data_IF_093755340797
#
_entry.id   IF_093755340797
#
_cell.length_a   1.000
_cell.length_b   1.000
_cell.length_c   1.000
_cell.angle_alpha   90.00
_cell.angle_beta   90.00
_cell.angle_gamma   90.00
#
_symmetry.space_group_name_H-M   'P 1'
#
loop_
_entity.id
_entity.type
_entity.pdbx_description
1 polymer ?
#
# COMPACT_ATOMS: atom_id res chain seq x y z
N UNK A 1 -15.11 22.61 9.21
CA UNK A 1 -15.02 22.71 10.74
C UNK A 1 -13.15 23.21 11.19
N UNK A 2 -12.68 24.19 11.89
CA UNK A 2 -11.49 23.75 12.38
C UNK A 2 -10.80 22.84 13.47
N UNK A 3 -9.67 22.75 12.60
CA UNK A 3 -8.90 21.33 13.27
C UNK A 3 -7.45 21.76 13.59
N UNK A 4 -7.26 21.38 14.79
CA UNK A 4 -6.01 22.26 15.44
C UNK A 4 -5.24 20.68 15.99
N UNK A 5 -3.90 20.80 15.61
CA UNK A 5 -3.20 19.67 15.69
C UNK A 5 -2.09 20.74 17.11
N UNK A 6 -2.13 19.80 18.44
CA UNK A 6 -1.38 20.01 19.20
C UNK A 6 -0.31 18.53 19.38
N UNK A 7 1.04 19.13 19.80
CA UNK A 7 2.25 18.29 20.45
C UNK A 7 2.75 18.68 21.44
N UNK A 8 2.96 17.55 22.22
CA UNK A 8 3.08 17.93 23.93
C UNK A 8 4.53 16.89 23.65
N UNK A 9 6.06 17.76 23.78
CA UNK A 9 6.84 16.71 24.13
C UNK A 9 8.05 17.63 25.62
N UNK A 10 6.96 17.72 26.21
CA UNK A 10 7.38 18.24 27.48
C UNK A 10 8.07 17.02 28.17
N UNK A 11 7.57 15.60 27.75
CA UNK A 11 8.33 14.56 28.35
C UNK A 11 9.03 14.47 27.54
N UNK A 12 10.08 13.77 28.34
CA UNK A 12 11.84 13.32 27.28
C UNK A 12 11.41 11.98 26.52
N UNK A 13 10.63 11.41 27.37
CA UNK A 13 10.87 9.66 27.19
C UNK A 13 9.35 9.77 26.09
N UNK A 14 8.60 10.25 26.17
CA UNK A 14 7.18 10.02 25.21
C UNK A 14 6.78 12.00 24.31
N UNK A 15 6.70 11.45 23.32
CA UNK A 15 6.11 12.59 22.54
C UNK A 15 4.68 12.09 22.16
N UNK A 16 3.58 13.07 22.20
CA UNK A 16 1.87 13.16 22.39
C UNK A 16 1.67 14.19 21.37
N UNK A 17 0.80 13.91 20.07
CA UNK A 17 0.24 14.70 19.54
C UNK A 17 -1.20 14.50 19.05
N UNK A 18 -1.95 15.50 18.99
CA UNK A 18 -3.93 15.19 18.91
C UNK A 18 -3.88 16.29 18.11
N UNK A 19 -4.79 15.81 17.12
CA UNK A 19 -5.97 16.05 16.16
C UNK A 19 -7.25 16.66 16.82
N UNK A 20 -7.40 17.60 17.09
CA UNK A 20 -9.18 18.37 17.93
C UNK A 20 -9.68 19.42 16.83
N UNK A 21 -10.53 18.55 16.92
CA UNK A 21 -12.14 19.88 16.27
C UNK A 21 -12.75 20.20 17.62
N UNK A 22 -13.26 21.64 17.60
CA UNK A 22 -13.78 22.18 18.92
C UNK A 22 -13.50 21.75 20.40
N UNK A 23 -14.30 20.57 20.90
CA UNK A 23 -14.13 20.32 21.85
C UNK A 23 -14.15 18.61 21.94
N UNK A 24 -13.58 17.74 20.91
CA UNK A 24 -14.02 16.59 20.13
C UNK A 24 -12.02 16.27 19.90
N UNK A 25 -11.59 15.59 20.64
CA UNK A 25 -10.24 14.74 19.97
C UNK A 25 -10.73 13.63 19.02
N UNK A 26 -10.79 14.03 17.92
CA UNK A 26 -10.22 13.32 16.66
C UNK A 26 -9.52 11.94 16.74
N UNK A 27 -8.19 12.26 16.79
CA UNK A 27 -7.09 11.21 16.84
C UNK A 27 -6.00 12.02 17.92
N UNK A 28 -5.73 10.65 18.20
CA UNK A 28 -4.67 10.62 19.22
C UNK A 28 -3.39 9.48 18.85
N UNK A 29 -2.34 10.25 18.84
CA UNK A 29 -0.96 9.63 18.73
C UNK A 29 0.18 10.34 19.68
N UNK A 30 1.26 8.38 19.89
CA UNK A 30 2.34 9.08 20.98
C UNK A 30 3.70 8.01 20.77
N UNK A 31 4.69 8.73 20.61
CA UNK A 31 5.48 7.76 20.18
C UNK A 31 6.19 7.71 21.56
N UNK A 32 6.69 6.66 21.73
CA UNK A 32 8.10 6.54 23.16
C UNK A 32 9.60 6.68 22.30
N UNK A 33 10.44 7.06 22.97
CA UNK A 33 11.90 7.08 22.80
C UNK A 33 12.73 6.00 22.50
N UNK A 34 11.78 4.64 23.33
CA UNK A 34 12.61 3.10 22.95
C UNK A 34 11.91 2.40 22.33
N UNK A 35 10.91 2.82 21.78
CA UNK A 35 10.05 1.90 20.76
C UNK A 35 9.81 2.85 19.79
N UNK A 36 10.53 3.20 18.35
CA UNK A 36 10.89 3.94 17.45
C UNK A 36 9.55 2.83 16.27
N UNK A 37 9.11 3.23 15.45
CA UNK A 37 7.91 2.74 14.47
C UNK A 37 9.08 2.76 13.21
N UNK A 38 9.48 1.42 12.97
CA UNK A 38 10.39 1.59 11.28
C UNK A 38 9.86 1.12 10.18
N UNK A 39 8.25 0.55 10.27
CA UNK A 39 7.62 0.83 9.21
C UNK A 39 7.16 1.89 8.44
N UNK A 40 7.64 1.37 6.75
CA UNK A 40 7.29 2.92 6.04
C UNK A 40 8.53 3.87 5.96
N UNK A 41 9.76 3.20 6.91
CA UNK A 41 10.78 4.13 6.91
C UNK A 41 11.74 4.08 5.26
N UNK A 42 12.30 4.83 4.76
CA UNK A 42 12.86 5.13 3.73
C UNK A 42 14.90 5.22 3.81
N UNK A 43 15.47 4.12 3.49
CA UNK A 43 16.72 3.70 3.66
C UNK A 43 17.48 4.06 2.31
N UNK A 44 18.99 3.99 2.19
CA UNK A 44 19.93 3.85 1.53
C UNK A 44 20.16 2.68 1.86
N UNK A 45 19.95 1.79 1.29
CA UNK A 45 20.78 0.49 1.75
C UNK A 45 21.49 -0.05 0.24
N UNK A 46 23.13 -1.21 0.37
CA UNK A 46 23.32 -1.53 -0.56
C UNK A 46 23.19 -3.22 -0.38
N UNK A 47 22.84 -3.88 -1.36
CA UNK A 47 22.75 -5.51 -1.79
C UNK A 47 23.59 -5.66 -0.96
N UNK A 48 23.64 -7.18 -0.36
CA UNK A 48 24.62 -8.14 0.25
C UNK A 48 24.85 -9.05 -0.36
N UNK A 49 23.84 -9.74 -0.81
CA UNK A 49 23.33 -11.13 -2.04
C UNK A 49 22.21 -11.06 -2.29
N UNK A 50 22.49 -11.95 -3.47
CA UNK A 50 20.89 -12.23 -4.25
C UNK A 50 21.16 -13.89 -3.62
N UNK A 51 19.75 -13.91 -4.01
CA UNK A 51 19.28 -15.61 -3.34
C UNK A 51 18.36 -15.82 -4.72
N UNK A 52 18.78 -17.28 -5.70
CA UNK A 52 18.49 -17.12 -6.56
C UNK A 52 16.98 -17.98 -6.22
N UNK A 53 17.33 -19.11 -5.37
CA UNK A 53 16.42 -19.84 -4.88
C UNK A 53 14.95 -19.25 -4.23
N UNK A 54 15.47 -18.31 -3.58
CA UNK A 54 14.08 -17.38 -2.98
C UNK A 54 13.47 -16.02 -3.80
N UNK A 55 14.44 -15.80 -5.21
CA UNK A 55 13.87 -14.61 -6.35
C UNK A 55 13.98 -13.91 -5.34
N UNK A 56 14.99 -13.54 -4.76
CA UNK A 56 14.82 -12.01 -3.66
C UNK A 56 16.17 -12.13 -3.74
N UNK A 57 16.71 -10.77 -2.98
CA UNK A 57 18.11 -10.11 -2.49
C UNK A 57 17.74 -9.80 -1.11
N UNK A 58 19.03 -9.99 -0.21
CA UNK A 58 19.11 -9.64 1.05
C UNK A 58 20.05 -8.09 1.06
N UNK A 59 19.11 -7.08 1.56
CA UNK A 59 19.90 -5.80 1.72
C UNK A 59 20.26 -5.24 3.17
N UNK A 60 21.76 -4.80 2.85
CA UNK A 60 21.78 -4.22 4.19
C UNK A 60 21.26 -2.78 4.42
N UNK A 61 20.66 -2.25 5.15
CA UNK A 61 20.18 -0.97 5.40
C UNK A 61 20.68 -0.11 6.41
N UNK A 62 21.42 -0.68 7.73
CA UNK A 62 22.23 -0.38 8.79
C UNK A 62 21.29 -1.18 10.07
N UNK A 63 21.06 -2.07 9.78
CA UNK A 63 20.57 -3.07 11.27
C UNK A 63 21.24 -4.25 11.28
N UNK A 64 21.13 -4.78 12.56
CA UNK A 64 21.73 -6.04 12.56
C UNK A 64 21.30 -6.97 11.69
N UNK A 65 20.31 -7.40 11.08
CA UNK A 65 19.32 -8.05 9.93
C UNK A 65 19.59 -7.71 8.85
N UNK A 66 19.74 -8.37 8.20
CA UNK A 66 19.38 -7.48 6.59
C UNK A 66 18.47 -7.47 6.01
N UNK A 67 17.76 -7.07 5.86
CA UNK A 67 16.49 -6.77 4.99
C UNK A 67 16.19 -7.73 3.94
N UNK A 68 15.04 -8.21 3.76
CA UNK A 68 14.68 -9.02 2.22
C UNK A 68 13.80 -8.59 1.80
N UNK A 69 14.68 -8.31 0.68
CA UNK A 69 13.53 -7.89 -0.85
C UNK A 69 13.47 -8.92 -1.81
N UNK A 70 12.18 -9.32 -2.19
CA UNK A 70 12.07 -9.67 -3.46
C UNK A 70 11.82 -8.95 -4.34
N UNK A 71 12.31 -9.95 -5.45
CA UNK A 71 12.08 -9.76 -6.98
C UNK A 71 10.76 -8.37 -7.62
N UNK A 72 9.98 -9.41 -7.01
CA UNK A 72 9.06 -8.53 -7.73
C UNK A 72 8.48 -7.19 -7.18
N UNK A 73 8.77 -6.82 -6.03
CA UNK A 73 9.18 -5.38 -5.44
C UNK A 73 10.04 -4.49 -5.88
N UNK A 74 11.25 -4.83 -6.74
CA UNK A 74 11.86 -4.23 -7.40
C UNK A 74 11.76 -3.04 -8.61
N UNK A 75 12.00 -1.75 -8.41
CA UNK A 75 11.46 -1.23 -9.90
C UNK A 75 12.18 -1.48 -11.12
N UNK A 76 11.28 -1.01 -11.60
CA UNK A 76 12.14 -1.52 -13.14
C UNK A 76 13.57 -1.01 -13.68
N UNK A 77 13.51 0.36 -13.02
CA UNK A 77 14.47 1.12 -12.99
C UNK A 77 15.91 0.78 -12.32
N UNK A 78 15.75 -0.35 -11.69
CA UNK A 78 16.84 -1.09 -11.22
C UNK A 78 17.17 -2.03 -11.69
N UNK A 79 16.76 -2.68 -12.90
CA UNK A 79 16.94 -3.48 -13.74
C UNK A 79 18.26 -3.36 -14.88
N UNK A 80 19.37 -4.37 -14.92
CA UNK A 80 20.04 -4.21 -15.69
C UNK A 80 20.15 -5.02 -16.73
N UNK A 81 19.00 -3.79 -17.35
CA UNK A 81 18.74 -4.64 -19.22
C UNK A 81 18.93 -3.28 -20.09
N UNK A 82 19.27 -3.63 -21.72
CA UNK A 82 19.39 -2.68 -22.42
C UNK A 82 18.18 -1.33 -22.04
N UNK A 83 18.62 -0.58 -22.92
CA UNK A 83 17.97 1.11 -22.65
C UNK A 83 16.67 1.17 -23.02
N UNK A 84 16.66 0.31 -24.61
CA UNK A 84 15.58 -0.09 -25.35
C UNK A 84 14.45 -0.92 -25.09
N UNK A 85 14.50 -1.65 -24.09
CA UNK A 85 13.96 -2.21 -23.73
C UNK A 85 13.28 -2.30 -22.12
N UNK A 86 13.86 -1.42 -21.40
CA UNK A 86 13.79 -0.25 -20.63
C UNK A 86 12.79 0.53 -20.35
N UNK A 87 12.80 1.21 -21.77
CA UNK A 87 11.45 2.45 -22.15
C UNK A 87 10.65 1.43 -22.43
N UNK A 88 10.51 0.51 -23.16
CA UNK A 88 9.22 -0.74 -23.19
C UNK A 88 8.37 -0.77 -22.55
N UNK A 89 9.32 -1.40 -21.44
CA UNK A 89 8.40 -1.91 -20.20
C UNK A 89 7.85 -0.93 -19.13
N UNK A 90 8.48 0.11 -19.19
CA UNK A 90 8.29 1.39 -18.43
C UNK A 90 6.74 2.14 -18.89
N UNK A 91 6.85 1.88 -20.72
CA UNK A 91 5.62 2.43 -21.22
C UNK A 91 4.05 1.18 -20.77
N UNK A 92 4.52 -0.03 -21.07
CA UNK A 92 3.09 -0.98 -20.97
C UNK A 92 3.39 -1.35 -19.15
N UNK A 93 4.72 -0.64 -17.96
CA UNK A 93 3.39 -0.75 -16.85
C UNK A 93 3.03 0.90 -16.73
N UNK A 94 3.10 1.95 -17.07
CA UNK A 94 2.44 2.66 -17.06
C UNK A 94 0.95 2.79 -17.45
N UNK A 95 1.23 2.35 -19.02
CA UNK A 95 -0.46 1.81 -19.86
C UNK A 95 -0.54 0.87 -18.96
N UNK A 96 -0.33 -0.31 -18.51
CA UNK A 96 -1.44 -1.39 -17.32
C UNK A 96 -1.39 -0.29 -16.50
N UNK A 97 -1.15 0.29 -15.33
CA UNK A 97 -1.73 1.12 -14.63
C UNK A 97 -2.87 1.80 -14.82
N UNK A 98 -2.69 2.67 -15.90
CA UNK A 98 -4.03 3.33 -16.80
C UNK A 98 -5.08 2.91 -16.74
N UNK A 99 -5.26 1.57 -17.56
CA UNK A 99 -6.11 0.37 -17.55
C UNK A 99 -6.44 -0.15 -16.17
N UNK A 100 -5.60 -0.22 -15.22
CA UNK A 100 -6.03 -1.07 -14.08
C UNK A 100 -6.72 0.04 -13.28
N UNK A 101 -6.43 1.07 -13.42
CA UNK A 101 -7.61 2.43 -12.61
C UNK A 101 -8.47 3.28 -13.23
N UNK A 102 -8.88 2.41 -14.91
CA UNK A 102 -9.64 2.54 -15.55
C UNK A 102 -10.56 1.31 -15.21
N UNK A 103 -10.45 0.54 -14.96
CA UNK A 103 -11.10 -1.06 -14.27
C UNK A 103 -11.58 -0.49 -13.06
N UNK A 104 -10.91 -0.32 -12.16
CA UNK A 104 -11.58 0.12 -10.79
C UNK A 104 -12.52 1.30 -10.83
N UNK A 105 -12.48 2.38 -11.55
CA UNK A 105 -13.25 3.13 -11.60
C UNK A 105 -14.90 2.60 -12.32
N UNK A 106 -14.91 1.98 -13.32
CA UNK A 106 -15.47 1.68 -14.12
C UNK A 106 -16.34 0.48 -12.84
N UNK A 107 -15.45 -0.31 -12.16
CA UNK A 107 -16.46 -0.89 -11.11
C UNK A 107 -17.08 -0.63 -10.14
N UNK A 108 -16.80 0.81 -9.26
CA UNK A 108 -16.90 1.47 -8.72
C UNK A 108 -18.43 2.21 -9.02
N UNK A 109 -18.63 2.97 -9.97
CA UNK A 109 -19.71 2.94 -11.20
C UNK A 109 -20.60 2.21 -11.34
N UNK A 110 -20.14 0.80 -11.52
CA UNK A 110 -21.55 0.15 -11.62
C UNK A 110 -22.00 -0.34 -10.56
N UNK A 111 -20.95 -0.99 -9.13
CA UNK A 111 -21.45 -0.88 -7.80
C UNK A 111 -22.70 0.03 -7.58
N UNK A 112 -22.40 1.33 -7.76
CA UNK A 112 -23.53 2.53 -7.27
C UNK A 112 -24.57 2.38 -8.66
N UNK A 113 -24.68 1.79 -9.53
CA UNK A 113 -25.99 1.79 -10.50
C UNK A 113 -26.87 0.48 -9.46
N UNK A 114 -25.96 -0.41 -9.36
CA UNK A 114 -26.89 -1.47 -9.02
C UNK A 114 -27.72 -1.01 -7.71
N UNK A 115 -27.11 -0.29 -6.73
CA UNK A 115 -27.41 0.81 -5.45
C UNK A 115 -29.15 0.99 -5.86
N UNK A 116 -29.81 1.76 -6.73
CA UNK A 116 -30.10 2.54 -7.02
C UNK A 116 -31.36 1.39 -7.72
N UNK A 117 -31.22 0.29 -8.12
CA UNK A 117 -32.56 -0.20 -8.63
C UNK A 117 -32.83 -1.09 -7.80
N UNK A 118 -32.52 -0.83 -6.30
CA UNK A 118 -33.14 -1.41 -5.20
C UNK A 118 -33.87 -1.13 -3.76
N UNK A 119 -34.73 0.53 -4.64
CA UNK A 119 -35.03 1.52 -3.48
C UNK A 119 -36.60 1.37 -3.82
N UNK A 120 -37.24 0.34 -4.45
CA UNK A 120 -38.71 0.48 -4.19
C UNK A 120 -39.50 -1.60 -4.00
N UNK A 121 -38.95 -1.45 -2.65
CA UNK A 121 -39.90 -2.32 -1.63
C UNK A 121 -39.69 -2.64 -0.20
N UNK A 122 -40.67 -1.89 1.01
CA UNK A 122 -40.76 -2.55 2.02
C UNK A 122 -39.81 -1.97 3.51
N UNK A 123 -40.45 -1.19 4.12
CA UNK A 123 -40.32 -0.98 5.68
C UNK A 123 -40.74 -1.86 6.20
N UNK A 124 -39.60 -2.33 7.36
CA UNK A 124 -39.78 -2.04 8.83
C UNK A 124 -38.98 -2.83 10.01
N UNK A 125 -38.64 -1.76 10.61
CA UNK A 125 -37.99 -1.69 11.98
C UNK A 125 -37.22 -2.83 12.93
N UNK A 126 -35.87 -2.79 13.13
CA UNK A 126 -34.85 -2.70 13.99
C UNK A 126 -34.96 -4.18 14.65
N UNK A 127 -33.51 -4.46 15.38
CA UNK A 127 -32.27 -4.27 16.01
C UNK A 127 -31.03 -5.12 16.16
N UNK A 128 -30.44 -3.81 16.16
CA UNK A 128 -28.75 -4.56 16.66
C UNK A 128 -28.52 -5.52 16.47
N UNK A 129 -27.07 -5.91 15.44
CA UNK A 129 -26.20 -6.23 15.21
C UNK A 129 -24.53 -5.42 15.32
N UNK A 130 -23.84 -5.70 15.82
CA UNK A 130 -22.50 -4.78 16.04
C UNK A 130 -21.93 -5.36 14.81
N UNK A 131 -21.40 -4.11 14.19
CA UNK A 131 -20.60 -3.81 13.15
C UNK A 131 -18.85 -3.44 13.41
N UNK A 132 -18.57 -4.67 13.95
CA UNK A 132 -16.96 -4.81 13.95
C UNK A 132 -16.49 -5.82 12.34
N UNK A 133 -15.68 -5.12 12.04
CA UNK A 133 -14.97 -5.34 10.64
C UNK A 133 -15.44 -5.76 8.91
N UNK A 134 -15.43 -5.69 7.82
CA UNK A 134 -14.53 -6.22 6.67
C UNK A 134 -14.78 -5.05 5.59
N UNK A 135 -13.67 -4.36 5.53
CA UNK A 135 -13.37 -3.75 3.93
C UNK A 135 -12.31 -4.54 3.83
N UNK A 136 -11.43 -5.42 4.11
CA UNK A 136 -9.75 -5.56 3.73
C UNK A 136 -10.23 -6.97 2.71
N UNK A 137 -10.83 -7.47 2.39
CA UNK A 137 -11.20 -8.35 1.46
C UNK A 137 -10.55 -8.04 -0.10
N UNK A 138 -11.08 -7.17 -0.52
CA UNK A 138 -11.57 -6.43 -2.13
C UNK A 138 -10.27 -5.82 -2.33
N UNK A 139 -9.16 -5.12 -0.95
CA UNK A 139 -8.20 -4.46 -1.65
C UNK A 139 -6.66 -5.35 -1.58
N UNK A 140 -6.75 -6.64 -0.84
CA UNK A 140 -5.61 -7.58 -0.90
C UNK A 140 -6.23 -8.68 -2.07
N UNK A 141 -7.17 -8.63 -2.44
CA UNK A 141 -7.09 -9.60 -4.08
C UNK A 141 -6.55 -8.45 -5.07
N UNK A 142 -7.13 -6.98 -4.78
CA UNK A 142 -6.67 -6.27 -5.60
C UNK A 142 -5.44 -6.12 -6.34
N UNK A 143 -4.41 -6.38 -4.86
CA UNK A 143 -2.98 -6.15 -4.63
C UNK A 143 -2.11 -7.48 -5.53
N UNK A 144 -2.99 -8.25 -5.06
CA UNK A 144 -2.77 -9.82 -5.34
C UNK A 144 -2.67 -10.05 -7.32
N UNK A 145 -3.78 -9.84 -8.28
CA UNK A 145 -4.22 -9.59 -8.93
C UNK A 145 -3.17 -8.68 -10.00
N UNK A 146 -2.72 -7.23 -9.34
CA UNK A 146 -1.95 -6.37 -9.69
C UNK A 146 -1.01 -6.95 -10.11
N UNK A 147 -0.27 -7.69 -9.16
CA UNK A 147 1.22 -8.34 -8.70
C UNK A 147 1.90 -9.45 -10.06
N UNK A 148 0.73 -9.82 -10.10
CA UNK A 148 0.21 -11.08 -11.39
C UNK A 148 0.48 -10.55 -12.75
N UNK A 149 -0.06 -9.30 -12.76
CA UNK A 149 0.42 -8.77 -14.62
C UNK A 149 1.06 -8.30 -14.30
N UNK A 150 1.80 -7.47 -13.50
CA UNK A 150 3.41 -7.35 -13.41
C UNK A 150 4.11 -8.02 -14.02
N UNK A 151 3.89 -9.16 -12.80
CA UNK A 151 4.87 -10.82 -13.16
C UNK A 151 4.94 -11.05 -14.87
N UNK A 152 3.71 -10.73 -15.18
CA UNK A 152 3.46 -11.84 -16.49
C UNK A 152 3.98 -10.52 -17.62
N UNK A 153 4.14 -9.42 -16.89
CA UNK A 153 5.01 -8.52 -18.14
C UNK A 153 6.17 -8.57 -18.32
N UNK A 154 7.04 -8.81 -16.97
CA UNK A 154 8.39 -9.09 -16.43
C UNK A 154 8.59 -9.99 -17.36
N UNK A 155 7.81 -11.02 -17.18
CA UNK A 155 8.43 -12.29 -18.08
C UNK A 155 8.29 -12.54 -19.98
N UNK A 156 7.20 -11.38 -20.46
CA UNK A 156 7.28 -11.04 -21.48
C UNK A 156 8.57 -10.90 -22.07
N UNK A 157 9.30 -9.52 -21.20
CA UNK A 157 10.56 -9.18 -21.47
C UNK A 157 11.96 -9.88 -21.19
N UNK A 158 11.60 -11.00 -20.92
CA UNK A 158 12.91 -12.17 -20.73
C UNK A 158 13.37 -11.48 -19.65
N UNK A 159 12.38 -10.69 -18.36
CA UNK A 159 13.11 -10.85 -17.24
C UNK A 159 12.22 -12.51 -16.47
N UNK A 160 13.18 -12.95 -16.40
CA UNK A 160 13.10 -14.22 -16.09
C UNK A 160 13.43 -14.25 -13.99
N UNK A 161 12.52 -14.50 -13.10
CA UNK A 161 12.88 -15.11 -12.16
C UNK A 161 13.66 -15.50 -11.36
#
# INVERSE_FOLDING_TARGET
MEKNLYIDASHPDETRVVLKSKNHIEEYEYENKNKLHIKNNIYLGKVSRVEPSLQAAFVNYGKQRQGFLAFNDIQTDYYQIPHDDKKKLKKEEENLRLELKEKSNNAEENERHAGELSESQTVDENKNVSNATNEKPKEENSILEKNNYFNELKRRHGIRR
#
